data_IF_056006857970
#
_entry.id   IF_056006857970
#
_cell.length_a   1.000
_cell.length_b   1.000
_cell.length_c   1.000
_cell.angle_alpha   90.00
_cell.angle_beta   90.00
_cell.angle_gamma   90.00
#
_symmetry.space_group_name_H-M   'P 1'
#
loop_
_entity.id
_entity.type
_entity.pdbx_description
1 polymer ?
#
# COMPACT_ATOMS: atom_id res chain seq x y z
N UNK A 1 23.80 34.75 -31.91
CA UNK A 1 23.55 34.23 -32.94
C UNK A 1 23.74 32.48 -32.87
N UNK A 2 22.82 31.95 -32.70
CA UNK A 2 22.13 30.80 -34.01
C UNK A 2 22.63 30.42 -34.60
N UNK A 3 23.04 28.62 -34.41
CA UNK A 3 22.16 27.79 -34.50
C UNK A 3 22.16 27.21 -36.15
N UNK A 4 21.74 26.08 -36.29
CA UNK A 4 22.10 25.33 -37.32
C UNK A 4 23.26 25.30 -38.62
N UNK A 5 24.05 24.17 -38.90
CA UNK A 5 23.80 23.67 -39.66
C UNK A 5 24.86 22.44 -39.95
N UNK A 6 25.18 21.33 -39.69
CA UNK A 6 24.55 20.17 -40.32
C UNK A 6 24.76 18.78 -39.30
N UNK A 7 23.44 18.69 -38.95
CA UNK A 7 23.07 17.14 -38.36
C UNK A 7 23.42 15.87 -39.53
N UNK A 8 23.75 14.73 -39.60
CA UNK A 8 23.42 13.39 -40.79
C UNK A 8 24.06 12.39 -39.89
N UNK A 9 23.29 11.79 -39.41
CA UNK A 9 23.51 10.22 -39.08
C UNK A 9 24.26 9.67 -37.74
N UNK A 10 23.79 8.76 -36.60
CA UNK A 10 22.90 7.72 -36.90
C UNK A 10 22.29 7.67 -35.73
N UNK A 11 20.41 6.88 -36.06
CA UNK A 11 20.18 6.56 -35.10
C UNK A 11 20.30 5.22 -34.33
N UNK A 12 20.89 5.08 -33.25
CA UNK A 12 21.21 4.14 -32.18
C UNK A 12 20.27 4.05 -30.40
N UNK A 13 19.89 4.98 -30.46
CA UNK A 13 19.43 5.84 -29.01
C UNK A 13 18.41 4.73 -27.79
N UNK A 14 17.64 3.66 -28.58
CA UNK A 14 16.74 3.44 -28.02
C UNK A 14 17.08 2.59 -27.01
N UNK A 15 17.60 1.52 -27.46
CA UNK A 15 18.09 0.11 -26.47
C UNK A 15 19.23 0.40 -25.21
N UNK A 16 20.16 1.45 -26.07
CA UNK A 16 21.63 1.69 -25.13
C UNK A 16 20.89 2.25 -23.66
N UNK A 17 19.98 3.31 -24.37
CA UNK A 17 19.63 4.10 -22.95
C UNK A 17 18.59 3.78 -22.06
N UNK A 18 17.50 2.89 -22.49
CA UNK A 18 17.07 1.42 -21.87
C UNK A 18 17.98 0.72 -20.81
N UNK A 19 18.85 -0.19 -21.45
CA UNK A 19 19.66 -0.92 -21.22
C UNK A 19 20.09 -0.56 -19.57
N UNK A 20 20.77 1.22 -19.98
CA UNK A 20 21.29 1.68 -18.87
C UNK A 20 20.74 1.89 -18.23
N UNK A 21 19.28 2.40 -18.39
CA UNK A 21 18.23 2.62 -17.37
C UNK A 21 17.65 1.80 -16.49
N UNK A 22 17.73 -0.17 -17.31
CA UNK A 22 17.27 -1.05 -16.48
C UNK A 22 18.92 -1.88 -15.78
N UNK A 23 19.52 -1.49 -15.72
CA UNK A 23 20.99 -1.85 -15.43
C UNK A 23 20.86 -0.45 -14.13
N UNK A 24 20.67 0.80 -13.97
CA UNK A 24 20.43 1.78 -12.96
C UNK A 24 19.48 0.87 -11.98
N UNK A 25 18.16 1.00 -12.58
CA UNK A 25 16.96 0.05 -12.18
C UNK A 25 17.57 -0.77 -10.95
N UNK A 26 18.27 -2.14 -11.78
CA UNK A 26 18.28 -3.73 -11.07
C UNK A 26 19.45 -3.34 -10.00
N UNK A 27 20.56 -2.22 -10.39
CA UNK A 27 21.40 -2.40 -8.89
C UNK A 27 21.10 -1.36 -8.09
N UNK A 28 20.31 -0.32 -8.54
CA UNK A 28 18.97 0.39 -7.13
C UNK A 28 18.18 -0.70 -6.49
N UNK A 29 17.71 -1.82 -7.30
CA UNK A 29 16.53 -2.64 -6.24
C UNK A 29 17.33 -3.40 -5.83
N UNK A 30 18.62 -4.14 -6.47
CA UNK A 30 19.15 -5.10 -5.77
C UNK A 30 19.85 -4.03 -4.20
N UNK A 31 20.27 -3.24 -4.65
CA UNK A 31 20.76 -2.24 -3.14
C UNK A 31 20.39 -1.35 -2.38
N UNK A 32 18.78 -0.91 -2.82
CA UNK A 32 17.76 -1.09 -2.13
C UNK A 32 17.01 -2.03 -0.96
N UNK A 33 17.19 -3.05 -1.88
CA UNK A 33 16.73 -4.84 -1.22
C UNK A 33 17.59 -4.93 0.05
N UNK A 34 19.17 -5.19 -0.50
CA UNK A 34 19.80 -5.04 0.31
C UNK A 34 19.84 -4.29 1.67
N UNK A 35 20.03 -2.91 1.22
CA UNK A 35 19.62 -2.20 2.23
C UNK A 35 18.08 -1.99 3.48
N UNK A 36 17.00 -2.65 2.81
CA UNK A 36 15.97 -2.90 3.57
C UNK A 36 15.89 -4.70 4.03
N UNK A 37 16.85 -4.90 4.05
CA UNK A 37 17.37 -6.45 4.33
C UNK A 37 18.04 -6.36 5.66
N UNK A 38 18.91 -5.27 5.85
CA UNK A 38 20.07 -4.68 6.96
C UNK A 38 19.25 -3.60 7.71
N UNK A 39 18.38 -3.35 7.84
CA UNK A 39 17.43 -2.81 8.91
C UNK A 39 16.45 -3.63 8.80
N UNK A 40 16.38 -4.60 9.16
CA UNK A 40 16.02 -6.07 9.48
C UNK A 40 14.89 -5.35 10.99
N UNK A 41 15.20 -4.79 11.97
CA UNK A 41 14.49 -4.83 12.87
C UNK A 41 13.12 -4.24 12.84
N UNK A 42 13.30 -3.17 11.98
CA UNK A 42 12.24 -2.15 11.61
C UNK A 42 10.61 -3.02 10.71
N UNK A 43 11.36 -3.38 9.61
CA UNK A 43 10.65 -4.08 8.46
C UNK A 43 9.73 -5.61 9.36
N UNK A 44 10.90 -6.30 10.18
CA UNK A 44 10.84 -7.67 11.41
C UNK A 44 9.54 -6.92 11.64
N UNK A 45 9.75 -6.30 12.81
CA UNK A 45 8.80 -5.24 14.06
C UNK A 45 7.38 -4.95 12.96
N UNK A 46 7.60 -4.83 12.39
CA UNK A 46 6.25 -4.40 10.98
C UNK A 46 5.85 -5.61 10.43
N UNK A 47 6.44 -7.00 10.71
CA UNK A 47 5.54 -8.36 9.99
C UNK A 47 4.65 -8.71 11.26
N UNK A 48 6.04 -8.37 12.34
CA UNK A 48 5.45 -9.16 13.62
C UNK A 48 3.79 -8.81 13.88
N UNK A 49 4.15 -7.07 14.18
CA UNK A 49 3.14 -6.29 14.61
C UNK A 49 1.53 -6.24 13.64
N UNK A 50 1.92 -6.56 12.00
CA UNK A 50 0.78 -6.99 11.81
C UNK A 50 0.06 -8.26 11.57
N UNK A 51 0.91 -9.48 12.03
CA UNK A 51 0.58 -10.61 12.42
C UNK A 51 -0.07 -10.65 13.65
N UNK A 52 0.67 -9.90 14.65
CA UNK A 52 -0.17 -10.16 16.12
C UNK A 52 -1.45 -9.09 16.05
N UNK A 53 -1.55 -8.35 15.08
CA UNK A 53 -3.22 -7.65 14.81
C UNK A 53 -4.07 -8.51 14.13
N UNK A 54 -3.30 -9.24 12.83
CA UNK A 54 -4.32 -10.11 12.47
C UNK A 54 -5.07 -11.15 12.87
N UNK A 55 -4.03 -11.88 13.98
CA UNK A 55 -4.79 -12.84 15.21
C UNK A 55 -5.28 -12.25 15.88
N UNK A 56 -5.55 -10.81 17.16
CA UNK A 56 -6.45 -10.00 17.16
C UNK A 56 -7.77 -10.26 16.89
N UNK A 57 -7.52 -9.76 15.60
CA UNK A 57 -9.04 -9.07 14.75
C UNK A 57 -9.59 -10.95 14.31
N UNK A 58 -8.94 -11.34 13.81
CA UNK A 58 -9.26 -13.40 13.33
C UNK A 58 -9.77 -13.89 14.84
N UNK A 59 -9.29 -13.75 16.83
CA UNK A 59 -9.68 -14.49 17.80
C UNK A 59 -11.16 -13.90 17.99
N UNK A 60 -11.00 -12.34 17.47
CA UNK A 60 -12.68 -11.54 17.75
C UNK A 60 -13.75 -12.32 16.93
N UNK A 61 -13.49 -12.00 15.84
CA UNK A 61 -14.32 -12.70 14.77
C UNK A 61 -14.57 -14.16 14.47
N UNK A 62 -13.71 -15.16 15.91
CA UNK A 62 -13.86 -16.35 15.49
C UNK A 62 -15.17 -17.24 15.23
N UNK A 63 -15.26 -18.21 14.37
CA UNK A 63 -16.55 -19.28 14.23
C UNK A 63 -17.41 -18.22 13.56
N UNK A 64 -17.66 -17.48 12.66
CA UNK A 64 -19.18 -16.93 12.52
C UNK A 64 -19.68 -17.50 11.80
N UNK A 65 -20.78 -17.96 12.49
CA UNK A 65 -22.06 -19.05 12.07
C UNK A 65 -23.03 -18.70 10.32
N UNK A 66 -23.64 -19.26 10.50
CA UNK A 66 -24.27 -19.43 9.09
C UNK A 66 -25.55 -18.40 9.09
N UNK A 67 -25.94 -17.46 10.13
CA UNK A 67 -26.99 -16.46 10.02
C UNK A 67 -27.16 -15.15 9.39
N UNK A 68 -28.03 -14.50 8.86
CA UNK A 68 -28.44 -13.45 8.27
C UNK A 68 -27.02 -12.35 8.91
N UNK A 69 -27.69 -12.22 10.20
CA UNK A 69 -26.25 -11.88 11.41
C UNK A 69 -24.78 -12.11 10.67
N UNK A 70 -24.87 -13.14 10.80
CA UNK A 70 -23.04 -13.36 10.49
C UNK A 70 -22.70 -13.32 9.09
N UNK A 71 -23.62 -12.91 8.46
CA UNK A 71 -22.95 -11.92 6.73
C UNK A 71 -21.96 -10.89 7.34
N UNK A 72 -23.35 -10.07 8.13
CA UNK A 72 -23.22 -8.21 8.59
C UNK A 72 -21.62 -8.73 9.15
N UNK A 73 -21.63 -9.45 10.33
CA UNK A 73 -20.36 -10.01 10.60
C UNK A 73 -19.16 -10.15 10.27
N UNK A 74 -18.90 -10.71 8.74
CA UNK A 74 -18.00 -11.21 8.17
C UNK A 74 -17.45 -9.73 7.47
N UNK A 75 -18.38 -9.20 6.66
CA UNK A 75 -18.25 -7.48 6.33
C UNK A 75 -17.83 -7.38 7.33
N UNK A 76 -17.80 -6.61 8.51
CA UNK A 76 -17.21 -6.08 9.34
C UNK A 76 -15.92 -6.69 9.41
N UNK A 77 -15.93 -8.02 10.14
CA UNK A 77 -14.50 -8.46 10.24
C UNK A 77 -13.54 -8.16 9.12
N UNK A 78 -13.76 -7.66 7.21
CA UNK A 78 -13.26 -7.39 6.22
C UNK A 78 -12.95 -6.23 6.98
N UNK A 79 -13.66 -5.27 6.94
CA UNK A 79 -13.53 -3.84 7.03
C UNK A 79 -12.67 -3.46 8.47
N UNK A 80 -12.63 -4.23 9.28
CA UNK A 80 -11.82 -4.14 10.62
C UNK A 80 -10.66 -4.55 10.35
N UNK A 81 -9.85 -5.60 9.87
CA UNK A 81 -8.83 -5.98 9.23
C UNK A 81 -8.31 -5.40 8.23
N UNK A 82 -9.04 -4.37 7.06
CA UNK A 82 -8.52 -3.59 5.97
C UNK A 82 -8.24 -2.36 6.59
N UNK A 83 -9.23 -1.43 7.57
CA UNK A 83 -9.10 -0.54 8.51
C UNK A 83 -8.04 -0.27 9.44
N UNK A 84 -7.49 -1.72 10.37
CA UNK A 84 -6.11 -1.69 11.15
C UNK A 84 -4.84 -1.50 10.33
N UNK A 85 -5.01 -2.50 9.13
CA UNK A 85 -3.80 -2.60 8.59
C UNK A 85 -3.30 -1.29 7.72
N UNK A 86 -4.09 -0.73 7.25
CA UNK A 86 -4.40 0.91 6.39
C UNK A 86 -3.92 1.62 7.90
N UNK A 87 -3.74 2.28 9.39
CA UNK A 87 -3.18 2.20 9.84
C UNK A 87 -2.07 1.96 10.56
N UNK A 88 -1.88 0.78 10.55
CA UNK A 88 -0.37 0.34 10.95
C UNK A 88 0.99 0.58 9.50
N UNK A 89 0.21 0.96 8.23
CA UNK A 89 1.32 1.72 7.77
C UNK A 89 1.40 2.93 7.95
N UNK A 90 0.93 3.56 8.57
CA UNK A 90 1.22 4.87 8.73
C UNK A 90 2.43 4.75 10.06
N UNK A 91 3.04 3.31 10.51
CA UNK A 91 4.06 2.91 11.39
C UNK A 91 5.00 3.19 10.42
N UNK A 92 4.99 2.84 9.53
CA UNK A 92 6.13 2.99 7.76
C UNK A 92 6.56 4.19 7.81
N UNK A 93 5.88 5.33 8.23
CA UNK A 93 6.32 6.75 7.59
C UNK A 93 7.49 7.64 7.91
N UNK A 94 8.43 7.24 8.83
CA UNK A 94 9.39 7.54 9.46
C UNK A 94 10.65 7.11 8.71
N UNK A 95 10.36 6.14 8.07
CA UNK A 95 11.68 5.23 7.60
C UNK A 95 11.43 5.59 5.89
N UNK A 96 10.38 5.83 5.29
CA UNK A 96 9.95 6.81 3.99
C UNK A 96 10.68 8.10 3.80
N UNK A 97 10.79 8.87 4.97
CA UNK A 97 11.36 10.12 4.90
C UNK A 97 12.86 10.18 5.14
N UNK A 98 13.29 8.76 5.76
CA UNK A 98 14.71 9.00 6.27
C UNK A 98 15.19 8.71 4.87
N UNK A 99 14.08 7.65 3.78
CA UNK A 99 14.72 7.29 2.09
C UNK A 99 14.87 8.78 1.46
N UNK A 100 13.71 9.46 1.54
CA UNK A 100 13.52 10.73 0.74
C UNK A 100 14.52 11.69 0.80
N UNK A 101 15.01 12.06 2.41
CA UNK A 101 16.34 12.55 2.20
C UNK A 101 17.64 11.96 1.73
N UNK A 102 18.01 10.70 1.76
CA UNK A 102 19.19 10.31 1.43
C UNK A 102 18.99 10.61 -0.37
N UNK A 103 17.72 10.05 -0.83
CA UNK A 103 17.20 10.39 -2.04
C UNK A 103 17.34 11.71 -2.70
N UNK A 104 17.44 12.60 -1.92
CA UNK A 104 17.52 14.60 -2.28
C UNK A 104 18.84 14.48 -2.31
N UNK A 105 19.97 13.82 -1.60
CA UNK A 105 21.58 14.17 -1.89
C UNK A 105 21.58 13.62 -3.27
N UNK A 106 21.30 12.50 -3.07
CA UNK A 106 21.77 11.38 -4.62
C UNK A 106 21.24 12.18 -5.67
N UNK A 107 19.62 13.11 -5.68
CA UNK A 107 19.77 13.75 -6.95
C UNK A 107 20.50 14.56 -6.89
N UNK A 108 20.63 15.61 -5.98
CA UNK A 108 21.44 16.85 -6.36
C UNK A 108 22.88 16.44 -7.18
N UNK A 109 23.60 15.00 -6.83
CA UNK A 109 24.68 14.68 -7.55
C UNK A 109 24.76 13.85 -8.81
N UNK A 110 23.44 14.06 -9.60
CA UNK A 110 22.90 13.46 -10.86
C UNK A 110 23.40 12.37 -11.51
N UNK A 111 22.71 11.20 -9.82
CA UNK A 111 23.07 9.59 -9.62
C UNK A 111 21.80 9.29 -10.35
N UNK A 112 20.67 9.31 -10.58
CA UNK A 112 19.34 8.93 -10.72
C UNK A 112 17.82 9.41 -11.32
N UNK A 113 16.98 9.02 -11.62
CA UNK A 113 15.69 9.97 -11.75
C UNK A 113 14.63 9.53 -10.60
N UNK A 114 13.65 10.61 -10.41
CA UNK A 114 12.72 9.91 -9.42
C UNK A 114 11.94 8.87 -10.09
N UNK A 115 11.84 8.52 -11.29
CA UNK A 115 11.01 7.17 -11.53
C UNK A 115 11.47 6.21 -11.44
N UNK A 116 12.98 5.89 -11.65
CA UNK A 116 13.76 4.92 -11.67
C UNK A 116 13.61 4.50 -9.69
N UNK A 117 13.86 5.62 -8.81
CA UNK A 117 13.22 5.37 -7.25
C UNK A 117 12.07 4.70 -7.10
N UNK A 118 10.93 5.49 -7.60
CA UNK A 118 10.13 4.84 -7.25
C UNK A 118 9.64 3.37 -7.53
N UNK A 119 10.22 3.12 -8.83
CA UNK A 119 9.95 1.86 -9.70
C UNK A 119 11.24 1.39 -8.73
N UNK A 120 11.91 1.19 -8.51
CA UNK A 120 12.93 0.44 -7.43
C UNK A 120 12.57 0.17 -6.31
N UNK A 121 11.82 1.54 -5.26
CA UNK A 121 11.34 1.04 -4.22
C UNK A 121 10.02 0.12 -4.18
N UNK A 122 9.12 0.40 -5.22
CA UNK A 122 8.18 -0.57 -5.63
C UNK A 122 8.32 -1.85 -5.59
N UNK A 123 9.23 -2.28 -6.18
CA UNK A 123 9.59 -3.87 -6.27
C UNK A 123 10.51 -4.08 -5.33
N UNK A 124 11.35 -3.40 -4.55
CA UNK A 124 11.88 -3.93 -3.13
C UNK A 124 11.06 -4.38 -2.56
N UNK A 125 9.96 -3.40 -2.11
CA UNK A 125 8.95 -3.39 -1.20
C UNK A 125 8.05 -4.69 -1.47
N UNK A 126 7.43 -5.12 -2.99
CA UNK A 126 6.58 -5.65 -2.83
C UNK A 126 6.82 -7.30 -2.50
N UNK A 127 7.99 -8.15 -2.63
CA UNK A 127 8.19 -9.14 -2.05
C UNK A 127 7.70 -9.30 -0.46
N UNK A 128 7.87 -8.53 0.28
CA UNK A 128 7.33 -7.92 1.65
C UNK A 128 5.98 -7.85 1.98
N UNK A 129 5.14 -6.79 1.14
CA UNK A 129 4.02 -6.43 1.12
C UNK A 129 3.35 -7.77 1.08
N UNK A 130 3.59 -8.92 0.00
CA UNK A 130 3.04 -9.91 -0.46
C UNK A 130 3.13 -11.09 0.42
N UNK A 131 4.14 -11.03 1.16
CA UNK A 131 4.43 -11.69 2.91
C UNK A 131 3.62 -11.47 3.53
N UNK A 132 2.92 -9.89 3.85
CA UNK A 132 2.22 -9.55 4.43
C UNK A 132 0.89 -9.76 4.36
N UNK A 133 0.16 -9.84 3.37
CA UNK A 133 -0.86 -10.25 3.07
C UNK A 133 -1.40 -11.35 2.57
N UNK A 134 -0.27 -12.33 2.30
CA UNK A 134 -1.08 -13.83 2.40
C UNK A 134 -0.50 -14.23 3.92
N UNK A 135 0.05 -14.10 4.40
CA UNK A 135 0.55 -14.72 6.37
C UNK A 135 -0.96 -13.93 6.51
N UNK A 136 -1.18 -12.96 6.86
CA UNK A 136 -2.60 -11.85 7.72
C UNK A 136 -3.51 -12.29 6.40
N UNK A 137 -3.44 -12.87 5.33
CA UNK A 137 -4.73 -13.13 4.75
C UNK A 137 -4.80 -15.16 5.40
N UNK A 138 -4.37 -15.78 5.31
CA UNK A 138 -4.51 -17.18 5.61
C UNK A 138 -4.88 -17.09 7.13
N UNK A 139 -4.34 -16.39 7.95
CA UNK A 139 -4.85 -16.23 9.65
C UNK A 139 -6.08 -15.53 9.53
N UNK A 140 -6.68 -14.76 8.93
CA UNK A 140 -8.02 -14.37 9.00
C UNK A 140 -8.90 -14.98 8.29
N UNK A 141 -8.49 -15.88 7.04
CA UNK A 141 -9.51 -16.67 6.12
C UNK A 141 -9.88 -17.59 7.12
N UNK A 142 -8.47 -18.53 7.83
CA UNK A 142 -8.71 -19.61 8.20
C UNK A 142 -9.60 -19.59 10.02
N UNK A 143 -9.31 -18.58 10.42
CA UNK A 143 -10.19 -18.29 11.90
C UNK A 143 -11.43 -18.08 11.88
N UNK A 144 -11.83 -17.50 10.41
CA UNK A 144 -13.00 -16.85 10.36
C UNK A 144 -13.89 -17.69 9.77
N UNK A 145 -13.51 -18.90 9.04
CA UNK A 145 -13.93 -19.65 8.42
C UNK A 145 -14.72 -18.73 7.11
N UNK A 146 -14.24 -18.60 6.01
CA UNK A 146 -15.22 -18.17 5.33
C UNK A 146 -15.58 -18.72 4.09
N UNK A 147 -15.88 -18.92 3.35
CA UNK A 147 -16.29 -19.54 2.40
C UNK A 147 -15.34 -20.49 1.92
N UNK A 148 -15.55 -21.73 1.56
CA UNK A 148 -14.20 -22.91 1.37
C UNK A 148 -14.20 -22.56 -0.57
N UNK A 149 -13.15 -22.28 -1.31
CA UNK A 149 -12.89 -21.75 -2.29
C UNK A 149 -11.46 -21.26 -2.85
N UNK A 150 -10.72 -21.99 -3.24
CA UNK A 150 -9.08 -21.25 -3.77
C UNK A 150 -9.28 -19.99 -4.19
N UNK A 151 -10.34 -19.89 -5.10
CA UNK A 151 -10.45 -17.71 -5.89
C UNK A 151 -10.76 -17.07 -4.59
N UNK A 152 -11.45 -17.68 -4.15
CA UNK A 152 -11.80 -16.88 -2.58
C UNK A 152 -10.90 -16.66 -1.65
N UNK A 153 -10.42 -17.51 -1.49
CA UNK A 153 -8.94 -16.92 -0.52
C UNK A 153 -7.56 -15.98 -1.48
N UNK A 154 -7.57 -16.75 -2.88
CA UNK A 154 -6.46 -15.74 -3.50
C UNK A 154 -6.70 -14.37 -3.95
N UNK A 155 -8.39 -13.73 -3.74
CA UNK A 155 -9.18 -12.94 -3.98
C UNK A 155 -9.51 -11.89 -2.82
N UNK A 156 -9.44 -12.20 -1.76
CA UNK A 156 -9.06 -11.96 -0.09
C UNK A 156 -7.75 -11.74 -0.14
N UNK A 157 -6.43 -12.34 -0.27
CA UNK A 157 -5.23 -12.09 0.27
C UNK A 157 -5.01 -10.49 -1.26
N UNK A 158 -5.20 -11.00 -2.37
CA UNK A 158 -5.03 -9.86 -3.25
C UNK A 158 -5.34 -8.48 -2.87
N UNK A 159 -7.28 -8.28 -2.50
CA UNK A 159 -7.63 -7.50 -1.76
C UNK A 159 -6.76 -6.80 -0.60
N UNK A 160 -6.44 -7.47 0.67
CA UNK A 160 -5.68 -6.62 1.39
C UNK A 160 -4.37 -6.21 0.57
N UNK A 161 -3.25 -6.93 0.33
CA UNK A 161 -2.30 -6.48 -0.45
C UNK A 161 -2.23 -5.13 -1.29
N UNK A 162 -3.65 -4.96 -1.90
CA UNK A 162 -4.03 -3.69 -2.70
C UNK A 162 -4.27 -2.68 -2.01
N UNK A 163 -4.85 -3.20 -0.74
CA UNK A 163 -5.19 -1.60 0.08
C UNK A 163 -3.58 -1.48 0.92
N UNK A 164 -3.17 -2.47 1.15
CA UNK A 164 -1.78 -1.80 1.55
C UNK A 164 -0.70 -1.15 1.03
N UNK A 165 -0.77 -1.43 -0.28
CA UNK A 165 -0.07 -0.91 -1.35
C UNK A 165 -0.07 0.73 -1.57
N UNK A 166 -2.05 0.30 -2.12
CA UNK A 166 -2.46 1.91 -2.41
C UNK A 166 -2.15 3.12 -0.90
N UNK A 167 -2.21 2.19 0.28
CA UNK A 167 -2.15 3.12 1.41
C UNK A 167 -0.62 3.21 1.27
N UNK A 168 0.37 2.39 1.12
CA UNK A 168 2.20 3.06 1.01
C UNK A 168 2.07 4.15 -0.17
N UNK A 169 1.56 4.17 -1.33
CA UNK A 169 1.89 4.66 -2.53
C UNK A 169 1.42 5.86 -1.89
N UNK A 170 0.22 6.35 -1.51
CA UNK A 170 -0.13 7.55 -0.24
C UNK A 170 0.52 8.11 0.75
N UNK A 171 1.64 7.35 1.35
CA UNK A 171 2.20 7.53 2.64
C UNK A 171 3.36 8.17 1.56
N UNK A 172 3.97 7.65 0.73
CA UNK A 172 5.38 7.88 0.44
C UNK A 172 4.58 9.87 -0.74
N UNK A 173 3.58 9.63 -1.48
CA UNK A 173 2.90 11.06 -1.92
C UNK A 173 3.13 12.13 -0.82
N UNK A 174 2.81 11.73 0.34
CA UNK A 174 2.53 12.74 1.78
C UNK A 174 3.72 13.26 2.15
N UNK A 175 4.67 11.99 2.34
CA UNK A 175 6.16 11.76 2.62
C UNK A 175 6.96 12.98 1.63
N UNK A 176 7.04 12.85 0.32
CA UNK A 176 7.14 14.22 -0.63
C UNK A 176 6.26 15.63 -0.20
N UNK A 177 5.40 15.68 0.23
CA UNK A 177 5.03 16.93 0.42
C UNK A 177 5.17 17.65 1.60
N UNK A 178 5.41 17.28 2.76
CA UNK A 178 5.77 17.46 3.80
C UNK A 178 7.19 17.49 4.51
N UNK A 179 7.98 18.53 4.69
CA UNK A 179 9.34 19.12 5.35
C UNK A 179 9.37 18.31 6.71
N UNK A 180 8.54 17.81 7.91
CA UNK A 180 8.59 17.11 8.82
C UNK A 180 7.83 15.89 9.18
N UNK A 181 8.41 15.58 9.59
CA UNK A 181 8.15 14.20 10.04
C UNK A 181 6.71 14.18 10.77
N UNK A 182 6.64 14.74 11.63
CA UNK A 182 5.43 15.10 12.67
C UNK A 182 4.30 15.15 11.57
N UNK A 183 4.35 16.38 11.00
CA UNK A 183 3.25 17.09 10.58
C UNK A 183 2.96 15.72 9.80
N UNK A 184 3.95 15.00 8.81
CA UNK A 184 3.49 14.42 7.56
C UNK A 184 2.90 12.59 8.81
N UNK A 185 3.19 12.44 9.64
CA UNK A 185 2.22 11.23 10.36
C UNK A 185 1.06 11.60 10.65
N UNK A 186 0.86 13.40 11.28
CA UNK A 186 -0.46 13.46 11.50
C UNK A 186 -1.07 14.27 10.33
N UNK A 187 -0.35 14.44 9.31
CA UNK A 187 -1.30 14.80 7.83
C UNK A 187 -2.00 13.20 7.35
N UNK A 188 -0.89 12.22 7.44
CA UNK A 188 -0.95 10.70 7.04
C UNK A 188 -2.13 10.16 7.64
N UNK A 189 -2.05 10.14 8.93
CA UNK A 189 -3.27 9.74 10.18
C UNK A 189 -4.73 10.47 9.54
N UNK A 190 -4.87 11.61 9.40
CA UNK A 190 -5.33 12.32 9.11
C UNK A 190 -6.55 12.26 7.92
N UNK A 191 -5.73 11.98 6.72
CA UNK A 191 -6.19 11.45 5.15
C UNK A 191 -6.48 9.99 5.67
N UNK A 192 -6.42 8.83 6.25
CA UNK A 192 -6.43 7.78 6.76
C UNK A 192 -7.74 7.60 7.58
N UNK A 193 -7.49 8.66 8.33
CA UNK A 193 -8.95 8.91 9.15
C UNK A 193 -9.87 9.00 8.39
N UNK A 194 -10.21 10.06 7.75
CA UNK A 194 -10.86 10.13 6.87
C UNK A 194 -11.38 9.41 5.83
N UNK A 195 -10.64 8.67 5.00
CA UNK A 195 -10.29 7.37 4.45
C UNK A 195 -11.62 6.38 4.97
N UNK A 196 -11.28 5.90 6.22
CA UNK A 196 -11.29 4.92 6.62
C UNK A 196 -13.14 5.39 7.13
N UNK A 197 -13.51 6.30 7.67
CA UNK A 197 -14.49 6.84 7.90
C UNK A 197 -15.77 6.46 6.41
N UNK A 198 -15.10 6.95 5.49
CA UNK A 198 -16.06 6.65 3.97
C UNK A 198 -16.07 5.38 3.24
N UNK A 199 -14.92 4.40 3.79
CA UNK A 199 -15.36 2.88 3.22
C UNK A 199 -16.46 2.45 3.56
N UNK A 200 -17.56 2.87 3.81
CA UNK A 200 -18.85 2.52 3.80
C UNK A 200 -18.96 1.26 4.91
N UNK A 201 -17.93 1.33 5.94
CA UNK A 201 -18.10 0.23 7.39
C UNK A 201 -19.47 1.13 8.48
N UNK A 202 -19.40 2.44 8.26
CA UNK A 202 -19.98 3.43 9.46
C UNK A 202 -21.47 3.73 9.07
N UNK A 203 -21.34 3.82 7.71
CA UNK A 203 -22.77 3.80 7.32
C UNK A 203 -22.35 4.00 5.88
N UNK A 204 -23.19 2.74 5.33
CA UNK A 204 -23.17 2.49 3.81
C UNK A 204 -23.92 3.90 2.38
N UNK A 205 -22.77 3.56 1.55
CA UNK A 205 -22.67 4.45 0.49
C UNK A 205 -23.94 5.20 0.29
N UNK A 206 -25.15 4.75 0.17
CA UNK A 206 -26.21 5.59 -0.35
C UNK A 206 -26.92 6.70 0.33
N UNK A 207 -26.61 6.39 1.58
CA UNK A 207 -26.95 7.21 3.55
C UNK A 207 -25.35 8.00 3.01
N UNK A 208 -24.63 8.18 2.66
CA UNK A 208 -23.86 9.79 3.44
C UNK A 208 -24.33 10.82 2.60
N UNK A 209 -23.85 11.98 2.97
CA UNK A 209 -24.73 13.23 2.69
C UNK A 209 -23.79 13.42 0.89
N UNK A 210 -24.62 13.79 0.23
CA UNK A 210 -24.70 13.92 -1.11
C UNK A 210 -23.37 14.91 -1.42
N UNK A 211 -22.78 16.55 -1.11
CA UNK A 211 -22.20 17.40 -1.31
C UNK A 211 -20.57 16.64 -1.26
N UNK A 212 -20.18 16.55 -0.34
CA UNK A 212 -18.73 16.26 -0.21
C UNK A 212 -18.76 14.67 0.52
N UNK A 213 -19.00 13.76 0.83
CA UNK A 213 -19.07 12.73 1.13
C UNK A 213 -18.95 11.44 0.16
N UNK A 214 -19.89 11.47 -0.93
CA UNK A 214 -20.51 10.55 -1.79
C UNK A 214 -19.86 10.50 -3.34
N UNK A 215 -19.67 12.08 -3.61
CA UNK A 215 -19.12 11.79 -5.08
C UNK A 215 -17.41 12.63 -5.26
N UNK A 216 -16.90 13.07 -3.91
CA UNK A 216 -15.22 12.62 -4.37
C UNK A 216 -14.80 11.78 -3.29
N UNK A 217 -15.12 11.82 -1.92
CA UNK A 217 -14.51 10.97 -1.04
C UNK A 217 -15.02 9.32 -0.48
N UNK A 218 -15.55 9.12 -0.91
CA UNK A 218 -16.62 7.46 -1.01
C UNK A 218 -15.93 6.88 -2.49
N UNK A 219 -15.44 7.36 -3.56
CA UNK A 219 -14.70 7.07 -4.91
C UNK A 219 -13.28 7.00 -4.99
N UNK A 220 -12.80 8.00 -3.82
CA UNK A 220 -11.15 7.85 -3.50
C UNK A 220 -10.77 6.45 -2.77
N UNK A 221 -11.66 6.61 -1.80
CA UNK A 221 -12.07 5.47 -0.64
C UNK A 221 -11.90 4.20 -1.10
N UNK A 222 -10.41 3.73 -0.99
CA UNK A 222 -9.67 2.31 -1.22
C UNK A 222 -10.20 1.44 -0.35
N UNK A 223 -11.13 1.77 0.70
CA UNK A 223 -11.38 1.23 1.65
C UNK A 223 -13.19 0.87 1.22
N UNK A 224 -13.68 1.46 0.73
CA UNK A 224 -15.30 1.55 0.03
C UNK A 224 -15.09 0.09 -1.17
N UNK A 225 -13.82 0.41 -1.87
CA UNK A 225 -13.57 -0.67 -3.05
C UNK A 225 -13.46 -2.42 -2.67
N UNK A 226 -12.59 -2.06 -1.06
CA UNK A 226 -12.24 -3.24 -0.41
C UNK A 226 -13.62 -3.77 0.44
N UNK A 227 -14.20 -3.31 0.68
CA UNK A 227 -15.60 -3.31 1.76
C UNK A 227 -16.57 -3.84 0.53
N UNK A 228 -16.71 -3.49 -0.76
CA UNK A 228 -17.13 -3.95 -2.09
C UNK A 228 -17.13 -5.25 -2.63
N UNK A 229 -15.79 -5.63 -2.58
CA UNK A 229 -14.91 -6.59 -3.24
C UNK A 229 -15.47 -8.12 -2.02
N UNK A 230 -15.48 -7.81 -0.60
CA UNK A 230 -16.27 -8.41 0.80
C UNK A 230 -17.63 -8.51 0.74
N UNK A 231 -17.98 -8.00 0.16
CA UNK A 231 -19.63 -8.45 -0.40
C UNK A 231 -20.37 -9.29 -1.59
N UNK A 232 -18.84 -8.71 -2.52
CA UNK A 232 -19.12 -10.12 -3.42
C UNK A 232 -18.85 -11.18 -3.23
N UNK A 233 -17.85 -11.63 -2.14
CA UNK A 233 -17.11 -12.93 -1.50
C UNK A 233 -18.54 -13.36 -1.10
N UNK A 234 -19.89 -13.08 -1.50
CA UNK A 234 -20.80 -14.02 -0.94
C UNK A 234 -21.03 -15.55 -1.13
#
# INVERSE_FOLDING_TARGET
MEIYVLQKGDVETGSQSEARWLKQLSTLTKRSFVNMSRDVGYYWARIVTYIAVSICVATVFFDVGYSYTSILARVACGAFITGIMSFMSIGGFPSFIEEIKVFYKERLNGYYGVAVYILSNFFSSFPFLVAIGLISGTITFFMVKFRTGFSHYAFFCLNIFFCIAVVESLMMVVASLVPNYLMGIVTGAGIMGILMMTSGFFRLLPDLPKAIWRYPVSYISFGAWALQVFLCLR
#
